data_IF_596124300656
#
_entry.id   IF_596124300656
#
_cell.length_a   1.000
_cell.length_b   1.000
_cell.length_c   1.000
_cell.angle_alpha   90.00
_cell.angle_beta   90.00
_cell.angle_gamma   90.00
#
_symmetry.space_group_name_H-M   'P 1'
#
loop_
_entity.id
_entity.type
_entity.pdbx_description
1 polymer ?
#
# COMPACT_ATOMS: atom_id res chain seq x y z
N UNK A 1 11.07 22.68 10.20
CA UNK A 1 10.78 21.59 10.39
C UNK A 1 9.28 20.63 10.83
N UNK A 2 8.46 21.51 10.79
CA UNK A 2 6.93 20.69 10.98
C UNK A 2 6.32 20.76 9.63
N UNK A 3 6.36 21.94 8.61
CA UNK A 3 6.37 21.66 7.52
C UNK A 3 6.53 21.01 6.17
N UNK A 4 7.92 20.41 6.73
CA UNK A 4 8.64 19.43 6.12
C UNK A 4 7.52 17.48 5.34
N UNK A 5 7.78 17.72 7.25
CA UNK A 5 6.55 16.52 7.74
C UNK A 5 5.23 16.58 7.24
N UNK A 6 4.39 17.55 7.28
CA UNK A 6 3.51 18.02 6.82
C UNK A 6 3.11 17.99 4.92
N UNK A 7 4.06 18.27 4.31
CA UNK A 7 4.48 18.17 2.94
C UNK A 7 4.59 16.71 2.44
N UNK A 8 5.42 15.71 3.67
CA UNK A 8 5.22 14.27 3.26
C UNK A 8 3.82 13.57 3.20
N UNK A 9 2.45 14.48 3.63
CA UNK A 9 1.00 13.69 4.01
C UNK A 9 0.30 14.48 2.71
N UNK A 10 0.53 14.78 1.77
CA UNK A 10 0.67 15.83 1.10
C UNK A 10 0.63 14.41 -0.62
N UNK A 11 -0.84 14.02 -0.34
CA UNK A 11 -1.35 13.41 -1.88
C UNK A 11 -0.41 14.51 -3.01
N UNK A 12 0.78 13.67 -3.74
CA UNK A 12 1.03 13.69 -5.13
C UNK A 12 0.72 13.37 -6.42
N UNK A 13 -0.58 13.85 -6.64
CA UNK A 13 -1.03 13.05 -7.54
C UNK A 13 -0.28 13.33 -9.06
N UNK A 14 0.34 12.52 -9.63
CA UNK A 14 0.70 12.09 -10.96
C UNK A 14 0.21 11.89 -12.64
N UNK A 15 0.45 12.80 -12.95
CA UNK A 15 -0.17 12.52 -14.52
C UNK A 15 -0.43 11.00 -14.86
N UNK A 16 -1.80 10.46 -15.23
CA UNK A 16 -2.37 9.39 -15.28
C UNK A 16 -1.85 9.33 -16.81
N UNK A 17 -1.06 7.99 -16.78
CA UNK A 17 -0.29 7.34 -17.79
C UNK A 17 -0.74 6.00 -17.96
N UNK A 18 -0.95 5.29 -18.85
CA UNK A 18 -0.70 3.63 -19.06
C UNK A 18 -2.18 3.17 -19.55
N UNK A 19 -2.72 1.83 -19.48
CA UNK A 19 -3.75 0.88 -19.77
C UNK A 19 -4.55 0.87 -18.76
N UNK A 20 -5.52 1.27 -18.67
CA UNK A 20 -6.91 1.00 -17.43
C UNK A 20 -8.02 -0.21 -17.67
N UNK A 21 -7.87 -0.90 -16.81
CA UNK A 21 -8.99 -1.91 -16.66
C UNK A 21 -10.15 -1.90 -15.94
N UNK A 22 -11.37 -1.82 -16.03
CA UNK A 22 -12.38 -1.79 -15.08
C UNK A 22 -11.78 -2.92 -13.88
N UNK A 23 -12.67 -2.40 -13.13
CA UNK A 23 -12.18 -3.34 -11.80
C UNK A 23 -13.64 -4.14 -11.80
N UNK A 24 -14.31 -4.67 -12.37
CA UNK A 24 -15.47 -5.59 -12.13
C UNK A 24 -14.67 -6.62 -13.52
N UNK A 25 -13.79 -6.18 -14.74
CA UNK A 25 -13.07 -6.98 -15.50
C UNK A 25 -11.92 -7.71 -15.05
N UNK A 26 -11.71 -6.83 -14.09
CA UNK A 26 -9.90 -7.52 -13.34
C UNK A 26 -10.79 -8.88 -12.52
N UNK A 27 -12.06 -8.32 -11.94
CA UNK A 27 -12.89 -9.51 -10.80
C UNK A 27 -13.42 -11.11 -11.68
N UNK A 28 -13.26 -10.73 -13.49
CA UNK A 28 -13.98 -11.52 -14.23
C UNK A 28 -12.67 -12.54 -14.67
N UNK A 29 -11.53 -11.49 -15.02
CA UNK A 29 -10.45 -12.11 -15.86
C UNK A 29 -9.45 -12.90 -15.15
N UNK A 30 -9.06 -12.24 -13.86
CA UNK A 30 -7.99 -12.48 -12.80
C UNK A 30 -8.10 -12.96 -11.39
N UNK A 31 -7.23 -13.86 -10.75
CA UNK A 31 -7.75 -14.56 -9.27
C UNK A 31 -7.96 -13.54 -8.21
N UNK A 32 -9.01 -12.27 -8.86
CA UNK A 32 -9.50 -11.60 -7.52
C UNK A 32 -10.79 -11.23 -7.94
N UNK A 33 -11.56 -11.78 -6.43
CA UNK A 33 -13.14 -11.02 -6.42
C UNK A 33 -13.33 -9.89 -6.49
N UNK A 34 -14.64 -8.89 -6.49
CA UNK A 34 -14.75 -7.80 -6.40
C UNK A 34 -14.19 -7.63 -5.15
N UNK A 35 -15.06 -8.09 -3.81
CA UNK A 35 -14.81 -7.89 -2.30
C UNK A 35 -13.11 -7.35 -2.14
N UNK A 36 -12.47 -8.65 -2.68
CA UNK A 36 -10.85 -8.10 -2.43
C UNK A 36 -11.00 -7.01 -2.89
N UNK A 37 -10.74 -6.58 -4.14
CA UNK A 37 -10.36 -5.28 -5.01
C UNK A 37 -10.82 -4.07 -4.09
N UNK A 38 -12.23 -4.26 -3.90
CA UNK A 38 -12.30 -3.28 -2.72
C UNK A 38 -11.43 -2.82 -1.55
N UNK A 39 -11.93 -4.26 -1.10
CA UNK A 39 -10.75 -4.53 0.39
C UNK A 39 -8.91 -3.88 0.20
N UNK A 40 -8.32 -4.18 -0.88
CA UNK A 40 -7.30 -3.80 -1.20
C UNK A 40 -7.49 -1.99 -1.74
N UNK A 41 -8.64 -1.43 -2.14
CA UNK A 41 -8.20 -0.03 -2.86
C UNK A 41 -8.52 0.50 -1.42
N UNK A 42 -9.35 0.00 0.30
CA UNK A 42 -9.75 0.57 1.69
C UNK A 42 -8.66 0.45 1.94
N UNK A 43 -7.37 -0.62 1.88
CA UNK A 43 -6.33 -0.90 2.82
C UNK A 43 -4.82 0.31 2.56
N UNK A 44 -5.11 0.25 0.75
CA UNK A 44 -4.14 1.11 0.51
C UNK A 44 -4.46 2.86 0.89
N UNK A 45 -6.07 2.86 1.21
CA UNK A 45 -6.39 4.49 1.67
C UNK A 45 -6.80 5.06 -0.05
N UNK A 46 -7.17 4.64 -1.09
CA UNK A 46 -7.69 5.16 -2.02
C UNK A 46 -8.99 5.42 -2.10
N UNK A 47 -8.75 6.90 -2.61
CA UNK A 47 -10.24 7.62 -2.54
C UNK A 47 -10.80 7.05 -3.76
N UNK A 48 -11.87 7.15 -3.73
CA UNK A 48 -12.63 6.59 -4.69
C UNK A 48 -14.08 6.85 -3.96
N UNK A 49 -15.15 6.45 -5.22
CA UNK A 49 -16.67 7.26 -5.07
C UNK A 49 -17.22 5.69 -4.60
N UNK A 50 -17.99 5.44 -2.95
CA UNK A 50 -18.26 4.58 -2.60
C UNK A 50 -19.85 4.03 -3.27
N UNK A 51 -19.95 3.62 -4.84
CA UNK A 51 -21.22 3.53 -5.19
C UNK A 51 -21.72 2.49 -5.13
N UNK A 52 -23.45 2.09 -4.95
CA UNK A 52 -23.64 1.11 -4.22
C UNK A 52 -24.85 1.39 -5.79
N UNK A 53 -25.11 -0.27 -5.99
CA UNK A 53 -24.27 -1.61 -5.85
C UNK A 53 -22.95 -1.45 -6.32
N UNK A 54 -21.80 -2.10 -5.90
CA UNK A 54 -20.53 -2.10 -5.93
C UNK A 54 -20.28 -2.52 -7.51
N UNK A 55 -20.74 -3.23 -8.15
CA UNK A 55 -20.55 -3.90 -9.77
C UNK A 55 -21.18 -2.88 -10.61
N UNK A 56 -21.51 -1.48 -10.15
CA UNK A 56 -21.63 -0.47 -11.06
C UNK A 56 -20.89 0.40 -11.00
N UNK A 57 -19.81 0.22 -10.12
CA UNK A 57 -18.54 0.78 -10.10
C UNK A 57 -17.61 1.56 -11.29
N UNK A 58 -17.74 2.90 -11.21
CA UNK A 58 -16.72 3.22 -12.96
C UNK A 58 -15.11 3.29 -12.21
N UNK A 59 -14.04 2.22 -10.96
CA UNK A 59 -13.45 2.06 -11.12
C UNK A 59 -12.59 1.43 -12.00
N UNK A 60 -11.50 2.30 -12.25
CA UNK A 60 -10.38 1.65 -13.29
C UNK A 60 -9.14 1.44 -12.29
N UNK A 61 -8.35 0.36 -12.93
CA UNK A 61 -6.85 0.03 -12.13
C UNK A 61 -5.73 -0.03 -12.91
N UNK A 62 -4.68 0.48 -12.90
CA UNK A 62 -3.47 0.81 -13.90
C UNK A 62 -3.15 -0.87 -14.20
N UNK A 63 -2.87 -1.22 -15.30
CA UNK A 63 -2.77 -2.22 -16.00
C UNK A 63 -0.69 -2.94 -15.35
N UNK A 64 -0.45 -2.18 -14.97
CA UNK A 64 0.69 -2.47 -14.65
C UNK A 64 1.15 -2.65 -13.23
N UNK A 65 0.20 -1.92 -12.21
CA UNK A 65 -0.20 -2.72 -10.99
C UNK A 65 -0.55 -3.72 -10.71
N UNK A 66 -1.77 -4.41 -11.94
CA UNK A 66 -2.04 -5.67 -11.70
C UNK A 66 -1.31 -6.42 -12.06
N UNK A 67 -0.05 -6.48 -13.11
CA UNK A 67 1.04 -7.17 -14.46
C UNK A 67 2.23 -7.50 -12.42
N UNK A 68 2.61 -6.41 -11.67
CA UNK A 68 3.41 -6.57 -10.92
C UNK A 68 2.65 -7.94 -9.97
N UNK A 69 1.24 -7.62 -9.23
CA UNK A 69 0.51 -8.54 -8.12
C UNK A 69 0.80 -10.43 -9.19
N UNK A 70 0.36 -9.96 -10.45
CA UNK A 70 0.44 -11.57 -10.78
C UNK A 70 1.58 -11.75 -10.94
N UNK A 71 2.74 -11.37 -11.04
CA UNK A 71 4.32 -11.72 -11.41
C UNK A 71 4.26 -12.31 -9.73
N UNK A 72 4.02 -11.92 -9.09
CA UNK A 72 4.37 -12.67 -7.33
C UNK A 72 4.75 -11.48 -6.45
N UNK A 73 4.96 -10.09 -6.96
CA UNK A 73 5.67 -9.12 -6.53
C UNK A 73 4.37 -8.66 -5.14
N UNK A 74 4.50 -9.66 -3.82
CA UNK A 74 3.00 -9.66 -3.21
C UNK A 74 2.86 -8.14 -2.11
N UNK A 75 4.21 -7.61 -2.51
CA UNK A 75 4.51 -6.18 -1.59
C UNK A 75 3.30 -5.43 -2.25
N UNK A 76 3.15 -5.21 -3.52
CA UNK A 76 2.68 -4.08 -4.44
C UNK A 76 0.67 -4.21 -3.77
N UNK A 77 0.21 -5.50 -3.22
CA UNK A 77 -1.28 -4.98 -2.55
C UNK A 77 -1.21 -4.00 -1.64
N UNK A 78 0.01 -4.43 -0.94
CA UNK A 78 -0.24 -2.87 0.35
C UNK A 78 0.54 -1.52 -0.52
N UNK A 79 1.02 -1.48 -1.69
CA UNK A 79 1.83 -0.54 -2.05
C UNK A 79 0.69 -0.26 -3.64
N UNK A 80 -0.08 0.00 -3.90
CA UNK A 80 -1.31 0.87 -4.72
C UNK A 80 -1.45 2.18 -4.38
N UNK A 81 -0.95 2.65 -5.18
CA UNK A 81 -1.39 4.58 -5.59
C UNK A 81 -1.68 4.74 -6.19
N UNK A 82 -2.65 6.38 -5.41
CA UNK A 82 -3.61 6.87 -5.73
C UNK A 82 -3.68 7.50 -7.41
N UNK A 83 -2.60 7.37 -7.66
CA UNK A 83 -2.18 7.85 -9.03
C UNK A 83 -2.82 6.46 -10.39
N UNK A 84 -2.46 5.47 -9.16
CA UNK A 84 -2.81 3.96 -10.18
C UNK A 84 -4.30 3.73 -10.20
N UNK A 85 -4.91 4.66 -9.75
CA UNK A 85 -6.94 4.49 -9.62
C UNK A 85 -7.57 5.72 -9.99
N UNK A 86 -8.12 5.41 -11.15
CA UNK A 86 -9.11 6.07 -11.96
C UNK A 86 -10.63 5.48 -11.48
N UNK A 87 -11.17 6.65 -11.29
CA UNK A 87 -12.48 7.20 -10.83
C UNK A 87 -13.23 8.25 -11.77
N UNK A 88 -13.83 7.70 -12.87
CA UNK A 88 -14.69 8.85 -13.73
C UNK A 88 -15.61 9.55 -13.30
N UNK A 89 -16.15 9.65 -11.69
CA UNK A 89 -16.69 9.98 -10.41
C UNK A 89 -16.07 11.21 -10.26
N UNK A 90 -14.67 11.25 -10.13
CA UNK A 90 -13.77 11.77 -9.28
C UNK A 90 -12.79 12.97 -10.79
N UNK A 91 -12.53 13.97 -10.74
CA UNK A 91 -12.35 15.35 -11.62
C UNK A 91 -10.86 14.99 -10.51
N UNK A 92 -10.12 15.53 -11.71
CA UNK A 92 -8.24 15.78 -11.51
C UNK A 92 -8.53 17.16 -10.25
N UNK A 93 -9.34 17.93 -10.18
CA UNK A 93 -9.36 18.93 -9.30
C UNK A 93 -10.36 18.40 -7.67
N UNK A 94 -10.97 17.90 -8.12
CA UNK A 94 -11.51 16.89 -6.62
C UNK A 94 -10.74 16.06 -6.61
N UNK A 95 -9.69 15.56 -6.71
CA UNK A 95 -8.69 15.11 -5.99
C UNK A 95 -7.57 15.92 -5.26
N UNK A 96 -7.35 17.05 -6.22
CA UNK A 96 -6.30 18.25 -6.06
C UNK A 96 -6.80 19.05 -5.21
N UNK A 97 -8.01 19.02 -4.27
CA UNK A 97 -8.90 19.89 -3.83
C UNK A 97 -8.74 19.56 -2.43
N UNK A 98 -8.75 20.28 -1.24
CA UNK A 98 -8.81 20.57 0.26
C UNK A 98 -9.40 19.39 0.83
N UNK A 99 -11.25 19.08 -0.26
CA UNK A 99 -11.76 18.11 0.49
C UNK A 99 -11.63 16.07 0.32
N UNK A 100 -10.73 16.02 -0.90
CA UNK A 100 -10.00 14.84 -1.02
C UNK A 100 -8.51 14.68 -0.14
N UNK A 101 -8.68 15.96 0.35
CA UNK A 101 -7.55 15.40 1.67
C UNK A 101 -8.21 15.46 3.14
N UNK A 102 -8.14 14.16 3.13
CA UNK A 102 -8.07 13.62 4.56
C UNK A 102 -6.95 14.55 5.62
N UNK A 103 -7.08 15.55 5.73
CA UNK A 103 -6.23 16.74 6.51
C UNK A 103 -6.36 16.14 8.06
N UNK A 104 -7.45 15.39 8.25
CA UNK A 104 -7.48 14.60 9.54
C UNK A 104 -8.69 13.75 9.37
N UNK A 105 -7.90 12.85 8.68
CA UNK A 105 -8.11 11.46 9.12
C UNK A 105 -7.30 10.62 10.16
N UNK A 106 -8.06 9.92 10.88
CA UNK A 106 -7.52 9.58 11.92
C UNK A 106 -6.89 8.29 12.04
N UNK A 107 -6.86 7.57 10.53
CA UNK A 107 -6.00 6.52 10.36
C UNK A 107 -4.79 7.30 9.26
N UNK A 108 -4.26 8.10 9.85
CA UNK A 108 -3.18 8.62 9.18
C UNK A 108 -1.82 7.33 10.15
N UNK A 109 -0.81 7.19 9.47
CA UNK A 109 0.26 6.54 10.16
C UNK A 109 1.01 7.20 11.46
N UNK A 110 1.33 6.45 12.41
CA UNK A 110 2.17 7.08 13.37
C UNK A 110 3.25 7.31 12.88
N UNK A 111 3.87 8.40 13.58
CA UNK A 111 5.22 8.95 13.89
C UNK A 111 6.39 8.06 13.55
N UNK A 112 5.78 6.96 14.82
CA UNK A 112 6.68 5.38 15.63
C UNK A 112 6.49 4.64 13.87
N UNK A 113 5.54 4.54 13.30
CA UNK A 113 5.22 3.70 12.06
C UNK A 113 6.53 4.00 10.90
N UNK A 114 6.00 5.54 10.77
CA UNK A 114 7.01 6.20 9.25
C UNK A 114 8.29 6.14 10.13
N UNK A 115 8.30 6.58 10.89
CA UNK A 115 10.48 6.27 11.47
C UNK A 115 10.76 4.30 10.99
N UNK A 116 9.44 3.06 11.38
CA UNK A 116 10.17 1.88 11.43
C UNK A 116 9.96 1.89 9.89
N UNK A 117 9.50 1.86 9.12
CA UNK A 117 9.68 1.78 7.92
C UNK A 117 10.49 2.40 7.09
N UNK A 118 10.93 3.68 7.58
CA UNK A 118 12.26 4.07 6.82
C UNK A 118 13.40 3.60 7.13
N UNK A 119 13.18 3.12 8.70
CA UNK A 119 14.41 2.37 8.90
C UNK A 119 14.43 0.70 7.95
N UNK A 120 13.46 0.39 7.91
CA UNK A 120 13.05 -0.94 7.15
C UNK A 120 13.88 -0.95 5.33
N UNK A 121 13.51 0.86 4.92
CA UNK A 121 14.35 0.93 3.53
C UNK A 121 15.43 1.08 3.69
N UNK A 122 15.91 1.04 4.75
CA UNK A 122 17.36 0.67 5.01
C UNK A 122 17.99 -0.42 4.92
N UNK A 123 17.43 -1.43 5.01
CA UNK A 123 17.55 -2.58 4.93
C UNK A 123 18.99 -3.41 3.92
N UNK A 124 19.63 -4.39 3.73
CA UNK A 124 20.23 -4.68 3.01
C UNK A 124 19.27 -6.00 2.43
N UNK A 125 18.43 -6.35 2.52
CA UNK A 125 17.52 -7.76 2.66
C UNK A 125 16.31 -7.32 1.78
N UNK A 126 16.14 -5.96 1.62
CA UNK A 126 15.40 -5.46 0.87
C UNK A 126 15.74 -5.21 -0.38
N UNK A 127 14.99 -6.02 -1.43
CA UNK A 127 15.26 -6.19 -3.00
C UNK A 127 15.31 -4.82 -3.74
N UNK A 128 15.61 -4.36 -4.54
CA UNK A 128 15.85 -2.92 -5.09
C UNK A 128 14.16 -2.79 -5.69
N UNK A 129 13.55 -3.45 -6.36
CA UNK A 129 12.16 -3.49 -6.58
C UNK A 129 11.25 -3.23 -5.92
N UNK A 130 11.48 -3.81 -4.75
CA UNK A 130 10.27 -3.28 -3.52
C UNK A 130 11.17 -2.10 -2.36
N UNK A 131 12.51 -1.48 -2.52
CA UNK A 131 12.76 -0.98 -2.13
C UNK A 131 11.82 1.02 -3.17
N UNK A 132 11.86 0.37 -4.66
CA UNK A 132 11.40 1.67 -5.62
C UNK A 132 10.10 1.41 -5.27
N UNK A 133 9.37 0.47 -5.14
CA UNK A 133 7.56 0.44 -4.98
C UNK A 133 7.46 1.28 -3.61
N UNK A 134 8.26 1.29 -2.29
CA UNK A 134 8.34 2.21 -1.03
C UNK A 134 8.43 3.42 -1.44
N UNK A 135 9.28 3.53 -1.90
CA UNK A 135 9.79 4.78 -2.77
C UNK A 135 8.52 5.92 -3.17
N UNK A 136 7.94 5.32 -3.92
CA UNK A 136 6.86 5.83 -4.74
C UNK A 136 5.79 5.70 -3.93
N UNK A 137 5.37 5.09 -2.69
CA UNK A 137 4.39 4.96 -1.38
C UNK A 137 4.37 6.27 -0.96
N UNK A 138 5.63 6.69 -0.50
CA UNK A 138 6.45 7.59 0.30
C UNK A 138 6.44 9.06 -0.50
N UNK A 139 6.41 9.12 -1.57
CA UNK A 139 6.60 10.42 -2.25
C UNK A 139 5.22 10.76 -2.96
N UNK A 140 4.13 10.09 -3.12
CA UNK A 140 2.75 10.25 -3.22
C UNK A 140 2.05 10.48 -1.63
N UNK A 141 3.14 10.34 -0.15
CA UNK A 141 2.35 10.78 1.09
C UNK A 141 1.55 10.23 1.42
N UNK A 142 1.27 9.13 0.68
CA UNK A 142 -0.24 8.43 0.97
C UNK A 142 -0.09 7.39 1.91
N UNK A 143 0.30 7.57 3.55
CA UNK A 143 0.36 6.45 4.18
C UNK A 143 -0.77 6.06 5.52
N UNK A 144 -1.94 5.64 5.39
CA UNK A 144 -2.61 5.46 6.61
C UNK A 144 -2.39 4.19 7.40
N UNK A 145 -2.75 4.33 8.52
CA UNK A 145 -2.56 3.39 9.70
C UNK A 145 -2.18 1.78 9.59
N UNK A 146 -3.20 1.66 9.24
CA UNK A 146 -3.44 0.15 8.11
C UNK A 146 -2.80 -0.42 6.67
N UNK A 147 -2.57 0.59 6.19
CA UNK A 147 -1.70 0.57 5.42
C UNK A 147 -0.01 -0.03 5.74
N UNK A 148 0.62 0.91 6.57
CA UNK A 148 1.57 0.90 7.41
C UNK A 148 1.81 0.06 8.11
N UNK A 149 0.90 -0.40 8.68
CA UNK A 149 0.90 -1.80 9.87
C UNK A 149 1.04 -3.28 8.50
N UNK A 150 0.05 -3.26 7.81
CA UNK A 150 0.16 -3.97 6.57
C UNK A 150 1.90 -4.37 5.75
N UNK A 151 2.30 -3.15 5.78
CA UNK A 151 3.81 -3.59 5.07
C UNK A 151 4.76 -3.39 6.21
N UNK A 152 4.65 -2.94 7.00
CA UNK A 152 5.68 -3.62 8.36
C UNK A 152 5.20 -5.06 8.84
N UNK A 153 4.37 -5.52 8.80
CA UNK A 153 3.77 -6.91 8.96
C UNK A 153 4.33 -8.02 7.51
N UNK A 154 4.44 -7.37 6.54
CA UNK A 154 4.46 -8.39 5.26
C UNK A 154 6.38 -8.37 5.56
N UNK A 155 7.06 -6.78 5.93
CA UNK A 155 8.68 -6.77 5.94
C UNK A 155 8.68 -8.11 6.54
N UNK A 156 8.39 -7.76 8.06
CA UNK A 156 9.28 -8.06 9.44
C UNK A 156 8.27 -9.43 9.87
N UNK A 157 6.74 -9.46 9.87
CA UNK A 157 6.44 -10.18 10.01
C UNK A 157 5.54 -9.55 10.96
N UNK A 158 3.79 -9.88 11.55
CA UNK A 158 3.32 -9.67 13.01
C UNK A 158 3.60 -9.59 14.11
N UNK A 159 3.36 -8.99 15.26
CA UNK A 159 3.62 -9.17 16.84
C UNK A 159 2.24 -8.92 17.10
N UNK A 160 1.12 -10.60 17.47
CA UNK A 160 0.31 -10.34 18.37
C UNK A 160 -0.16 -10.50 19.91
N UNK A 161 -0.79 -9.87 20.40
CA UNK A 161 -0.82 -10.07 21.97
C UNK A 161 -1.78 -10.94 22.04
N UNK A 162 -1.39 -12.13 22.96
CA UNK A 162 -2.61 -13.19 23.13
C UNK A 162 -3.55 -13.20 24.50
N UNK A 163 -4.28 -13.81 24.69
CA UNK A 163 -5.19 -13.65 25.63
C UNK A 163 -4.62 -13.52 27.08
N UNK A 164 -3.74 -14.12 27.18
CA UNK A 164 -2.87 -14.57 28.22
C UNK A 164 -1.81 -13.32 28.98
N UNK A 165 -1.87 -11.82 27.69
CA UNK A 165 -1.19 -11.28 27.67
C UNK A 165 0.53 -11.01 27.09
N UNK A 166 0.71 -12.51 26.80
CA UNK A 166 2.34 -12.86 26.05
C UNK A 166 1.83 -12.55 24.74
N UNK A 167 3.49 -12.25 24.40
CA UNK A 167 3.38 -11.68 22.77
C UNK A 167 3.89 -12.63 21.67
N UNK A 168 3.18 -13.21 20.76
CA UNK A 168 3.13 -13.80 19.88
C UNK A 168 3.79 -13.00 18.23
N UNK A 169 5.19 -13.19 18.28
CA UNK A 169 5.88 -12.79 16.98
C UNK A 169 6.01 -13.91 16.35
N UNK A 170 5.06 -13.70 14.57
CA UNK A 170 5.24 -14.38 13.67
C UNK A 170 6.56 -13.48 13.04
N UNK A 171 7.78 -14.45 12.51
CA UNK A 171 8.55 -14.23 11.94
C UNK A 171 8.41 -14.19 10.15
N UNK A 172 7.44 -14.86 9.90
CA UNK A 172 6.96 -14.72 8.52
C UNK A 172 7.41 -13.57 7.61
N UNK A 173 8.09 -12.48 8.33
CA UNK A 173 8.05 -11.54 7.24
C UNK A 173 9.52 -11.25 6.36
N UNK A 174 9.23 -11.07 4.65
CA UNK A 174 10.24 -10.91 4.08
C UNK A 174 11.68 -10.67 4.55
N UNK A 175 12.33 -10.05 5.28
CA UNK A 175 13.24 -9.27 5.83
C UNK A 175 14.52 -10.22 6.51
N UNK A 176 12.80 -10.53 7.97
CA UNK A 176 13.44 -11.45 8.55
C UNK A 176 13.57 -13.08 7.90
N UNK A 177 13.00 -13.62 7.24
CA UNK A 177 13.15 -15.05 6.43
C UNK A 177 14.55 -15.30 5.73
N UNK A 178 15.03 -13.85 4.79
CA UNK A 178 15.99 -13.47 4.14
C UNK A 178 17.09 -13.32 5.13
N UNK A 179 16.72 -12.77 6.06
CA UNK A 179 18.57 -12.21 6.92
C UNK A 179 19.06 -13.85 7.70
N UNK A 180 17.56 -14.21 7.75
CA UNK A 180 17.79 -16.19 8.95
C UNK A 180 18.14 -16.76 7.65
N UNK A 181 18.33 -17.03 6.31
CA UNK A 181 18.42 -17.56 5.04
C UNK A 181 19.88 -17.26 5.12
N UNK A 182 20.78 -16.00 4.92
CA UNK A 182 21.77 -15.58 5.06
C UNK A 182 22.95 -15.80 5.60
N UNK A 183 22.48 -16.14 7.19
CA UNK A 183 23.00 -16.52 8.59
C UNK A 183 23.61 -17.95 8.04
N UNK A 184 22.21 -18.65 8.00
CA UNK A 184 22.56 -20.17 7.64
C UNK A 184 23.39 -20.87 6.49
N UNK A 185 23.28 -19.47 5.64
CA UNK A 185 24.69 -19.84 4.44
C UNK A 185 26.38 -19.42 4.67
N UNK A 186 26.04 -18.58 5.62
CA UNK A 186 27.07 -17.86 6.09
C UNK A 186 27.92 -18.63 7.26
N UNK A 187 27.51 -20.17 7.58
CA UNK A 187 27.78 -20.96 8.30
C UNK A 187 28.32 -22.39 7.95
N UNK A 188 28.11 -22.08 6.50
CA UNK A 188 28.48 -23.91 5.68
C UNK A 188 29.54 -23.41 5.17
#
# INVERSE_FOLDING_TARGET
MLDEIAQLFRPRIHGRIGKWIHLNTVAAEYPFNLSELFDLLDLNGIVYTHQAPRNLSRIYLDEEWLKLILSGELMAKYCLLQSQVRDDELSEKHLNSQGAYQDQSPRKATPKQIRLLKRLMESKHLHSNELDILIRVFQEGWITKERACSIIEYLIGSSTVLPDGTKFYDSSGVLTRRDRQSRMKGIS
#
